data_IF_490844427336
#
_entry.id   IF_490844427336
#
_cell.length_a   1.000
_cell.length_b   1.000
_cell.length_c   1.000
_cell.angle_alpha   90.00
_cell.angle_beta   90.00
_cell.angle_gamma   90.00
#
_symmetry.space_group_name_H-M   'P 1'
#
loop_
_entity.id
_entity.type
_entity.pdbx_description
1 polymer ?
#
# COMPACT_ATOMS: atom_id res chain seq x y z
N UNK A 1 3.60 19.97 -10.73
CA UNK A 1 2.81 18.15 -10.36
C UNK A 1 3.93 17.41 -10.83
N UNK A 2 3.96 16.50 -9.35
CA UNK A 2 4.95 15.91 -9.04
C UNK A 2 3.89 14.32 -9.94
N UNK A 3 5.17 13.81 -10.27
CA UNK A 3 4.53 12.61 -10.77
C UNK A 3 5.72 11.35 -10.77
N UNK A 4 4.76 9.95 -10.35
CA UNK A 4 5.36 9.29 -9.78
C UNK A 4 5.57 7.80 -10.54
N UNK A 5 5.14 7.80 -11.70
CA UNK A 5 4.78 7.02 -12.73
C UNK A 5 5.80 6.32 -12.93
N UNK A 6 5.80 4.83 -12.38
CA UNK A 6 6.58 3.91 -12.28
C UNK A 6 7.21 3.38 -11.29
N UNK A 7 6.83 3.91 -10.45
CA UNK A 7 6.85 4.21 -8.74
C UNK A 7 6.21 2.79 -8.21
N UNK A 8 6.88 2.78 -6.68
CA UNK A 8 5.90 1.67 -6.27
C UNK A 8 5.95 2.51 -4.74
N UNK A 9 5.02 2.27 -4.42
CA UNK A 9 4.14 2.85 -2.61
C UNK A 9 3.82 2.11 -2.03
N UNK A 10 3.96 1.93 -0.67
CA UNK A 10 3.19 1.35 0.27
C UNK A 10 2.54 1.88 1.30
N UNK A 11 1.16 1.91 1.52
CA UNK A 11 0.84 2.98 2.32
C UNK A 11 0.41 2.11 3.22
N UNK A 12 0.81 2.25 4.81
CA UNK A 12 -0.21 1.63 5.69
C UNK A 12 -1.50 2.70 6.35
N UNK A 13 -1.83 1.43 6.65
CA UNK A 13 -3.25 2.07 6.87
C UNK A 13 -4.00 2.62 6.10
N UNK A 14 -3.94 2.32 4.37
CA UNK A 14 -4.50 2.36 3.65
C UNK A 14 -6.09 2.12 3.14
N UNK A 15 -6.33 1.31 3.93
CA UNK A 15 -8.11 1.31 3.50
C UNK A 15 -8.89 2.31 4.17
N UNK A 16 -8.67 3.35 4.91
CA UNK A 16 -9.69 4.03 4.87
C UNK A 16 -9.07 5.53 5.45
N UNK A 17 -9.40 6.66 5.36
CA UNK A 17 -9.72 7.90 6.09
C UNK A 17 -8.10 8.60 5.14
N UNK A 18 -7.24 9.06 6.32
CA UNK A 18 -6.22 9.72 4.96
C UNK A 18 -5.58 8.83 4.29
N UNK A 19 -5.29 7.28 4.81
CA UNK A 19 -4.34 6.65 4.06
C UNK A 19 -4.94 5.71 2.95
N UNK A 20 -6.22 5.96 2.61
CA UNK A 20 -7.27 5.81 1.37
C UNK A 20 -6.95 7.01 0.44
N UNK A 21 -7.00 8.28 0.93
CA UNK A 21 -7.00 9.14 0.16
C UNK A 21 -5.49 9.22 -0.90
N UNK A 22 -4.69 9.06 0.58
CA UNK A 22 -3.25 9.10 0.19
C UNK A 22 -3.23 8.21 -1.00
N UNK A 23 -3.55 6.74 -1.32
CA UNK A 23 -3.22 5.52 -2.23
C UNK A 23 -3.89 6.16 -2.93
N UNK A 24 -4.94 6.71 -3.66
CA UNK A 24 -5.84 7.33 -4.56
C UNK A 24 -5.40 8.03 -5.28
N UNK A 25 -4.39 9.23 -4.02
CA UNK A 25 -3.69 10.02 -5.27
C UNK A 25 -2.40 10.03 -5.55
N UNK A 26 -1.34 8.73 -5.15
CA UNK A 26 -0.67 7.83 -5.69
C UNK A 26 -0.81 7.31 -6.64
N UNK A 27 -1.80 6.71 -6.83
CA UNK A 27 -2.67 6.24 -7.83
C UNK A 27 -2.38 6.45 -9.62
N UNK A 28 -3.20 8.29 -8.85
CA UNK A 28 -3.63 8.98 -10.10
C UNK A 28 -2.56 9.39 -10.72
N UNK A 29 -1.24 9.83 -10.08
CA UNK A 29 0.06 10.13 -10.16
C UNK A 29 0.90 8.71 -10.71
N UNK A 30 0.56 7.84 -11.79
CA UNK A 30 0.94 6.94 -12.45
C UNK A 30 1.82 5.72 -10.91
N UNK A 31 1.87 5.40 -9.97
CA UNK A 31 2.11 4.95 -9.21
C UNK A 31 1.82 3.48 -8.80
N UNK A 32 2.35 2.66 -8.89
CA UNK A 32 1.81 1.13 -8.25
C UNK A 32 1.83 1.14 -6.95
N UNK A 33 0.58 0.70 -6.24
CA UNK A 33 0.83 1.14 -4.90
C UNK A 33 0.01 -0.59 -4.15
N UNK A 34 0.48 -0.51 -3.26
CA UNK A 34 0.50 -1.64 -1.83
C UNK A 34 0.13 -1.13 -0.80
N UNK A 35 -1.51 -1.61 0.10
CA UNK A 35 -2.02 -0.82 0.66
C UNK A 35 -1.81 -2.19 1.67
N UNK A 36 -0.96 -1.85 3.14
CA UNK A 36 -0.46 -2.48 4.49
C UNK A 36 -2.13 -2.06 5.47
N UNK A 37 -2.53 -2.71 5.82
CA UNK A 37 -3.83 -2.51 6.86
C UNK A 37 -3.88 -3.73 7.65
N UNK A 38 -4.32 -3.10 9.11
CA UNK A 38 -4.58 -4.55 9.80
C UNK A 38 -6.33 -5.24 9.09
N UNK A 39 -7.06 -4.24 8.87
CA UNK A 39 -8.58 -4.81 8.12
C UNK A 39 -8.71 -5.29 7.18
N UNK A 40 -8.43 -6.66 6.81
CA UNK A 40 -8.43 -7.37 6.24
C UNK A 40 -9.72 -7.15 4.92
N UNK A 41 -10.83 -6.66 5.41
CA UNK A 41 -12.00 -6.62 4.89
C UNK A 41 -12.34 -5.35 4.15
N UNK A 42 -11.65 -4.33 4.98
CA UNK A 42 -11.60 -2.92 4.54
C UNK A 42 -10.39 -2.76 3.43
N UNK A 43 -9.41 -3.68 3.45
CA UNK A 43 -8.55 -3.79 2.91
C UNK A 43 -8.48 -4.34 1.74
N UNK A 44 -8.94 -5.23 1.42
CA UNK A 44 -9.28 -5.63 0.20
C UNK A 44 -10.55 -5.20 -0.81
N UNK A 45 -11.43 -4.74 -0.04
CA UNK A 45 -12.47 -3.72 -0.55
C UNK A 45 -11.81 -2.45 -0.90
N UNK A 46 -11.24 -1.43 -0.61
CA UNK A 46 -10.44 -0.49 -0.83
C UNK A 46 -9.15 -0.62 -2.32
N UNK A 47 -8.67 -2.03 -1.77
CA UNK A 47 -8.23 -2.83 -3.09
C UNK A 47 -8.33 -2.68 -4.25
N UNK A 48 -9.16 -3.81 -3.94
CA UNK A 48 -10.75 -3.86 -5.20
C UNK A 48 -10.84 -2.67 -6.07
N UNK A 49 -11.66 -1.63 -5.58
CA UNK A 49 -12.24 -0.37 -5.51
C UNK A 49 -10.86 0.79 -6.38
N UNK A 50 -9.53 0.40 -6.12
CA UNK A 50 -8.45 0.73 -6.45
C UNK A 50 -7.89 0.35 -7.91
N UNK A 51 -8.42 -0.77 -7.68
CA UNK A 51 -6.99 -1.76 -8.80
C UNK A 51 -5.87 -1.75 -8.19
N UNK A 52 -5.54 -1.78 -6.75
CA UNK A 52 -4.43 -1.62 -6.04
C UNK A 52 -4.12 -3.00 -5.58
N UNK A 53 -2.32 -2.99 -4.93
CA UNK A 53 -2.28 -4.47 -4.05
C UNK A 53 -2.76 -4.48 -2.69
N UNK A 54 -3.14 -5.27 -2.22
CA UNK A 54 -3.28 -4.99 -0.65
C UNK A 54 -2.56 -6.22 0.28
N UNK A 55 -2.09 -6.30 1.10
CA UNK A 55 -1.39 -7.27 2.40
C UNK A 55 -1.95 -7.01 3.95
N UNK A 56 -2.82 -8.02 4.34
CA UNK A 56 -3.02 -7.92 6.08
C UNK A 56 -1.74 -8.00 6.50
N UNK A 57 -1.37 -6.73 7.37
CA UNK A 57 -0.25 -6.45 7.78
C UNK A 57 -0.63 -6.02 9.54
N UNK A 58 0.08 -6.41 10.64
CA UNK A 58 -0.11 -5.98 11.80
C UNK A 58 1.66 -5.30 12.37
N UNK A 59 1.46 -4.19 12.17
CA UNK A 59 2.48 -3.36 12.21
C UNK A 59 3.03 -3.67 12.91
N UNK A 60 2.94 -3.41 14.56
CA UNK A 60 2.96 -3.79 15.87
C UNK A 60 3.82 -5.17 15.69
N UNK A 61 3.59 -5.80 14.79
CA UNK A 61 4.81 -7.56 14.91
C UNK A 61 5.48 -6.82 13.65
N UNK A 62 7.37 -6.89 14.30
CA UNK A 62 8.39 -6.91 13.27
C UNK A 62 8.70 -7.99 12.74
N UNK A 63 8.17 -9.45 13.49
CA UNK A 63 8.14 -10.26 11.96
C UNK A 63 7.35 -10.12 10.93
N UNK A 64 5.71 -10.09 10.86
CA UNK A 64 4.65 -9.28 9.87
C UNK A 64 5.26 -8.50 9.19
N UNK A 65 6.19 -7.71 9.72
CA UNK A 65 6.33 -6.23 8.91
C UNK A 65 7.22 -6.78 8.41
N UNK A 66 8.46 -8.05 8.52
CA UNK A 66 9.47 -8.03 7.85
C UNK A 66 9.45 -9.11 6.53
N UNK A 67 8.21 -9.80 7.04
CA UNK A 67 7.34 -11.37 5.96
C UNK A 67 6.68 -10.30 5.42
N UNK A 68 6.01 -9.09 4.99
CA UNK A 68 5.66 -8.36 4.10
C UNK A 68 5.65 -7.80 3.53
N UNK A 69 6.85 -7.06 3.42
CA UNK A 69 7.93 -6.17 3.13
C UNK A 69 8.72 -7.15 1.66
N UNK A 70 9.18 -8.50 2.56
CA UNK A 70 9.45 -9.54 1.51
C UNK A 70 8.25 -9.74 0.49
N UNK A 71 7.56 -10.21 0.69
CA UNK A 71 6.13 -10.35 -0.33
C UNK A 71 6.16 -9.34 -1.20
N UNK A 72 5.98 -7.89 -0.64
CA UNK A 72 5.85 -6.91 -1.83
C UNK A 72 6.94 -6.26 -2.90
N UNK A 73 7.66 -6.51 -2.32
CA UNK A 73 9.01 -6.92 -3.09
C UNK A 73 8.81 -8.06 -4.23
N UNK A 74 8.63 -9.13 -3.50
CA UNK A 74 8.33 -9.74 -4.56
C UNK A 74 6.66 -9.63 -5.91
N UNK A 75 5.90 -9.25 -5.40
CA UNK A 75 4.97 -8.56 -6.30
C UNK A 75 4.96 -7.21 -6.76
N UNK A 76 5.78 -6.22 -6.31
CA UNK A 76 5.93 -4.99 -6.90
C UNK A 76 7.69 -4.93 -7.64
N UNK A 77 8.67 -5.99 -7.55
CA UNK A 77 9.80 -5.54 -7.73
C UNK A 77 10.76 -4.87 -6.57
N UNK A 78 10.28 -3.62 -6.37
CA UNK A 78 10.86 -2.65 -5.49
C UNK A 78 9.94 -1.97 -4.58
N UNK A 79 10.28 -1.16 -3.80
CA UNK A 79 9.47 0.20 -2.54
C UNK A 79 10.44 0.90 -3.08
N UNK A 80 9.71 1.86 -3.41
CA UNK A 80 10.26 3.48 -3.70
C UNK A 80 9.67 4.41 -2.60
N UNK A 81 8.58 4.40 -2.20
CA UNK A 81 7.89 5.26 -1.29
C UNK A 81 7.06 4.52 0.40
N UNK A 82 7.39 4.64 0.81
CA UNK A 82 6.77 4.52 2.25
C UNK A 82 5.45 5.26 3.03
N UNK A 83 4.54 5.73 3.25
CA UNK A 83 3.76 6.51 3.54
C UNK A 83 2.95 5.61 5.08
N UNK A 84 2.98 5.98 5.76
CA UNK A 84 2.58 5.39 7.22
C UNK A 84 1.70 6.80 7.72
N UNK A 85 0.13 6.32 7.99
CA UNK A 85 0.02 6.95 8.34
C UNK A 85 -0.96 6.43 9.30
#
# INVERSE_FOLDING_TARGET
>A
MANFNGQTAVITGGAQGIGLATAKRFINDGCEVMIWDIDKKLGMDAAKELNCHFLEVNQTDNKVVEQATDETIKQLKKIDILVCS
#
